data_IF_190789847374
#
_entry.id   IF_190789847374
#
_cell.length_a   1.000
_cell.length_b   1.000
_cell.length_c   1.000
_cell.angle_alpha   90.00
_cell.angle_beta   90.00
_cell.angle_gamma   90.00
#
_symmetry.space_group_name_H-M   'P 1'
#
loop_
_entity.id
_entity.type
_entity.pdbx_description
1 polymer ?
#
# COMPACT_ATOMS: atom_id res chain seq x y z
N UNK A 1 -8.59 19.12 -15.11
CA UNK A 1 -9.68 18.64 -14.79
C UNK A 1 -9.72 17.29 -14.83
N UNK A 2 -9.75 16.47 -13.51
CA UNK A 2 -10.12 14.89 -13.51
C UNK A 2 -11.03 14.74 -12.39
N UNK A 3 -11.53 13.68 -12.87
CA UNK A 3 -12.64 12.97 -12.33
C UNK A 3 -11.29 11.77 -11.64
N UNK A 4 -11.81 11.96 -9.93
CA UNK A 4 -10.79 11.30 -9.13
C UNK A 4 -12.12 10.66 -7.75
N UNK A 5 -11.49 9.45 -7.53
CA UNK A 5 -11.75 8.37 -6.48
C UNK A 5 -10.91 8.23 -5.69
N UNK A 6 -11.81 8.71 -3.67
CA UNK A 6 -10.66 8.48 -2.78
C UNK A 6 -11.17 7.48 -1.91
N UNK A 7 -10.15 6.26 -1.84
CA UNK A 7 -10.36 5.42 -0.62
C UNK A 7 -9.20 5.20 0.28
N UNK A 8 -10.10 5.62 0.80
CA UNK A 8 -9.36 5.30 2.66
C UNK A 8 -10.43 5.25 3.71
N UNK A 9 -9.65 4.38 4.58
CA UNK A 9 -10.63 3.89 5.76
C UNK A 9 -10.74 5.38 6.83
N UNK A 10 -9.68 6.33 7.13
CA UNK A 10 -10.02 7.34 7.52
C UNK A 10 -10.76 8.73 7.31
N UNK A 11 -11.73 8.97 8.00
CA UNK A 11 -12.56 10.07 7.63
C UNK A 11 -12.28 11.29 7.13
N UNK A 12 -11.05 11.65 8.27
CA UNK A 12 -10.31 12.70 8.37
C UNK A 12 -9.92 13.03 6.96
N UNK A 13 -9.20 12.00 6.81
CA UNK A 13 -8.19 11.87 4.98
C UNK A 13 -8.87 12.60 4.13
N UNK A 14 -10.13 11.47 4.63
CA UNK A 14 -11.03 11.86 2.92
C UNK A 14 -11.35 13.39 2.59
N UNK A 15 -11.90 13.66 3.99
CA UNK A 15 -12.22 15.16 4.23
C UNK A 15 -11.08 16.18 3.87
N UNK A 16 -9.83 15.97 4.13
CA UNK A 16 -8.92 16.66 3.89
C UNK A 16 -8.54 16.91 2.22
N UNK A 17 -8.21 15.52 1.34
CA UNK A 17 -8.26 15.14 0.14
C UNK A 17 -9.20 15.84 -0.37
N UNK A 18 -10.35 15.71 -0.65
CA UNK A 18 -11.67 16.29 -1.26
C UNK A 18 -11.20 18.13 -1.33
N UNK A 19 -10.38 18.80 -0.33
CA UNK A 19 -10.81 19.60 0.14
C UNK A 19 -9.26 20.27 -1.01
N UNK A 20 -8.68 19.42 -1.07
CA UNK A 20 -7.02 19.24 -1.47
C UNK A 20 -7.23 19.18 -3.63
N UNK A 21 -8.03 18.70 -4.03
CA UNK A 21 -8.13 18.39 -5.07
C UNK A 21 -9.63 18.97 -5.79
N UNK A 22 -10.43 19.64 -4.80
CA UNK A 22 -11.46 20.40 -5.44
C UNK A 22 -10.44 21.64 -5.29
N UNK A 23 -9.92 22.11 -4.64
CA UNK A 23 -9.32 23.61 -4.33
C UNK A 23 -8.27 23.58 -6.03
N UNK A 24 -7.72 22.34 -6.58
CA UNK A 24 -6.77 21.97 -8.02
C UNK A 24 -7.91 22.07 -8.97
N UNK A 25 -9.31 22.19 -8.48
CA UNK A 25 -9.80 21.65 -10.18
C UNK A 25 -10.81 20.59 -10.73
N UNK A 26 -10.18 19.47 -9.56
CA UNK A 26 -10.66 18.39 -9.75
C UNK A 26 -12.06 17.83 -8.73
N UNK A 27 -13.00 16.73 -9.91
CA UNK A 27 -14.01 16.23 -9.24
C UNK A 27 -13.71 15.07 -8.54
N UNK A 28 -14.49 14.93 -7.04
CA UNK A 28 -15.11 13.62 -6.75
C UNK A 28 -15.72 12.39 -6.85
N UNK A 29 -15.81 11.64 -7.58
CA UNK A 29 -16.85 10.89 -8.23
C UNK A 29 -17.23 10.10 -7.07
N UNK A 30 -16.35 9.65 -6.74
CA UNK A 30 -16.89 8.73 -5.41
C UNK A 30 -15.98 8.58 -4.14
N UNK A 31 -16.41 8.11 -3.05
CA UNK A 31 -15.21 7.90 -2.17
C UNK A 31 -15.73 6.01 -1.80
N UNK A 32 -15.07 5.48 -0.91
CA UNK A 32 -14.96 4.09 -0.33
C UNK A 32 -13.89 4.44 0.93
N UNK A 33 -14.64 3.21 1.75
CA UNK A 33 -13.98 2.90 3.13
C UNK A 33 -13.42 1.60 3.34
N UNK A 34 -13.33 0.82 2.43
CA UNK A 34 -13.12 -0.55 2.01
C UNK A 34 -12.43 -0.62 0.67
N UNK A 35 -11.84 -1.32 0.87
CA UNK A 35 -10.78 -2.29 -0.57
C UNK A 35 -12.08 -3.04 -1.60
N UNK A 36 -13.20 -3.62 -1.09
CA UNK A 36 -14.31 -4.35 -1.52
C UNK A 36 -15.19 -3.31 -2.41
N UNK A 37 -15.57 -2.73 -1.69
CA UNK A 37 -16.41 -0.82 -2.11
C UNK A 37 -15.44 -0.55 -3.49
N UNK A 38 -14.19 -0.11 -3.13
CA UNK A 38 -13.16 0.24 -3.87
C UNK A 38 -13.44 0.11 -5.40
N UNK A 39 -13.30 -1.56 -5.12
CA UNK A 39 -13.64 -2.15 -7.02
C UNK A 39 -14.85 -1.71 -7.32
N UNK A 40 -15.69 -1.72 -6.59
CA UNK A 40 -17.14 -1.57 -6.69
C UNK A 40 -17.38 0.03 -7.66
N UNK A 41 -16.66 1.08 -6.94
CA UNK A 41 -17.05 2.47 -7.39
C UNK A 41 -16.09 3.03 -8.23
N UNK A 42 -14.62 1.96 -8.58
CA UNK A 42 -14.05 2.45 -9.68
C UNK A 42 -14.60 1.63 -10.66
N UNK A 43 -15.05 0.77 -10.58
CA UNK A 43 -15.73 -0.33 -12.38
C UNK A 43 -16.67 0.75 -12.18
N UNK A 44 -17.70 1.45 -11.57
CA UNK A 44 -19.34 2.27 -11.33
C UNK A 44 -18.54 3.52 -12.21
N UNK A 45 -18.09 4.23 -11.26
CA UNK A 45 -17.45 5.39 -11.64
C UNK A 45 -16.28 5.92 -13.00
N UNK A 46 -15.66 4.88 -13.55
CA UNK A 46 -14.67 4.69 -14.22
C UNK A 46 -13.45 6.34 -14.08
N UNK A 47 -12.91 6.88 -12.98
CA UNK A 47 -12.51 7.71 -12.69
C UNK A 47 -11.08 7.61 -13.75
N UNK A 48 -10.80 9.39 -13.83
CA UNK A 48 -9.43 9.23 -14.45
C UNK A 48 -8.15 8.84 -13.25
N UNK A 49 -8.17 8.85 -12.29
CA UNK A 49 -7.45 8.41 -11.35
C UNK A 49 -7.92 8.11 -9.69
N UNK A 50 -7.36 7.06 -9.29
CA UNK A 50 -7.90 6.90 -7.84
C UNK A 50 -6.87 6.78 -6.31
N UNK A 51 -7.17 7.84 -5.75
CA UNK A 51 -5.88 7.74 -4.25
C UNK A 51 -6.30 6.45 -3.48
N UNK A 52 -5.74 5.71 -3.40
CA UNK A 52 -5.66 4.48 -2.39
C UNK A 52 -4.76 4.38 -1.71
N UNK A 53 -5.44 4.34 -0.16
CA UNK A 53 -5.07 3.79 0.77
C UNK A 53 -4.25 2.04 1.03
N UNK A 54 -3.09 1.72 1.56
CA UNK A 54 -3.05 0.26 1.53
C UNK A 54 -3.19 -0.29 2.72
N UNK A 55 -3.74 0.23 3.79
CA UNK A 55 -4.59 -0.11 4.63
C UNK A 55 -5.61 -0.25 5.28
N UNK A 56 -6.68 -0.67 4.18
CA UNK A 56 -8.35 -0.79 3.97
C UNK A 56 -8.48 -2.08 4.53
N UNK A 57 -9.31 -1.89 5.43
CA UNK A 57 -10.40 -3.14 6.18
C UNK A 57 -10.97 -4.23 4.58
N UNK A 58 -11.61 -5.30 5.03
CA UNK A 58 -12.16 -6.08 4.08
C UNK A 58 -10.40 -6.95 2.81
N UNK A 59 -10.22 -5.72 2.06
CA UNK A 59 -9.57 -6.21 1.14
C UNK A 59 -8.18 -4.86 1.10
N UNK A 60 -7.29 -5.26 1.36
CA UNK A 60 -6.08 -4.74 1.07
C UNK A 60 -5.82 -3.74 -0.24
N UNK A 61 -5.04 -2.19 0.00
CA UNK A 61 -5.29 -1.73 -0.85
C UNK A 61 -4.23 -2.45 -2.05
N UNK A 62 -3.31 -3.30 -1.76
CA UNK A 62 -2.13 -3.77 -2.81
C UNK A 62 -3.03 -5.13 -3.31
N UNK A 63 -3.88 -5.56 -2.52
CA UNK A 63 -4.65 -6.55 -3.37
C UNK A 63 -5.84 -5.83 -4.31
N UNK A 64 -6.27 -4.81 -4.07
CA UNK A 64 -7.03 -3.69 -4.83
C UNK A 64 -6.21 -3.31 -6.00
N UNK A 65 -5.26 -2.79 -5.80
CA UNK A 65 -4.35 -2.45 -7.13
C UNK A 65 -3.73 -3.59 -7.73
N UNK A 66 -3.68 -5.20 -7.29
CA UNK A 66 -3.79 -6.07 -8.00
C UNK A 66 -4.88 -6.55 -8.72
N UNK A 67 -5.81 -6.12 -8.60
CA UNK A 67 -7.20 -6.77 -9.11
C UNK A 67 -7.43 -5.45 -10.14
N UNK A 68 -7.10 -4.58 -9.80
CA UNK A 68 -7.55 -3.13 -11.35
C UNK A 68 -6.56 -3.91 -12.19
N UNK A 69 -5.46 -4.43 -12.01
CA UNK A 69 -4.60 -4.47 -13.02
C UNK A 69 -4.91 -6.04 -13.76
N UNK A 70 -4.88 -6.96 -12.98
CA UNK A 70 -5.60 -8.09 -13.64
C UNK A 70 -6.75 -8.25 -14.55
N UNK A 71 -7.52 -7.53 -14.08
CA UNK A 71 -8.96 -7.10 -14.58
C UNK A 71 -9.04 -5.57 -15.77
N UNK A 72 -7.82 -5.60 -16.37
CA UNK A 72 -7.39 -4.22 -16.97
C UNK A 72 -8.06 -3.04 -16.61
N UNK A 73 -8.33 -2.36 -15.84
CA UNK A 73 -8.77 -1.29 -15.19
C UNK A 73 -8.01 -0.19 -16.00
N UNK A 74 -8.68 0.50 -16.75
CA UNK A 74 -8.12 1.63 -17.23
C UNK A 74 -7.65 2.73 -16.26
N UNK A 75 -7.32 2.86 -15.03
CA UNK A 75 -7.01 3.43 -13.89
C UNK A 75 -6.16 3.98 -13.69
N UNK A 76 -5.67 5.64 -13.54
CA UNK A 76 -4.16 5.71 -12.91
C UNK A 76 -4.36 5.51 -11.57
N UNK A 77 -3.53 5.02 -11.07
CA UNK A 77 -3.59 4.92 -9.38
C UNK A 77 -2.54 5.16 -8.82
N UNK A 78 -2.93 5.90 -8.02
CA UNK A 78 -1.74 6.94 -6.69
C UNK A 78 -1.99 5.96 -5.48
N UNK A 79 -1.05 5.65 -4.45
CA UNK A 79 -1.33 5.06 -3.20
C UNK A 79 -1.02 6.35 -2.34
N UNK A 80 -1.45 6.14 -1.27
CA UNK A 80 -1.13 7.08 -0.02
C UNK A 80 -1.42 6.41 1.39
N UNK A 81 0.00 6.51 1.99
CA UNK A 81 -0.20 5.21 3.08
C UNK A 81 0.72 5.87 4.28
N UNK A 82 0.32 5.81 5.47
CA UNK A 82 1.13 5.91 6.60
C UNK A 82 2.22 4.64 6.75
N UNK A 83 2.12 4.20 6.16
CA UNK A 83 3.07 2.76 6.22
C UNK A 83 4.35 2.97 5.34
N UNK A 84 5.06 3.68 6.34
CA UNK A 84 6.93 4.05 5.59
C UNK A 84 7.61 3.05 5.33
N UNK A 85 7.06 2.14 4.11
CA UNK A 85 8.40 1.52 3.81
C UNK A 85 8.88 1.73 2.11
N UNK A 86 9.96 1.86 1.88
CA UNK A 86 10.51 1.80 0.91
C UNK A 86 9.95 0.64 -0.52
N UNK A 87 9.85 -0.53 0.28
CA UNK A 87 9.63 -1.64 -0.13
C UNK A 87 8.24 -1.86 -0.51
N UNK A 88 7.28 -1.09 -0.02
CA UNK A 88 5.54 -1.14 -0.48
C UNK A 88 5.69 0.16 -1.71
N UNK A 89 6.60 1.00 -2.01
CA UNK A 89 6.71 1.55 -3.35
C UNK A 89 7.51 0.67 -4.31
N UNK A 90 8.47 -0.11 -4.29
CA UNK A 90 8.40 -1.01 -5.27
C UNK A 90 7.77 -2.10 -5.79
N UNK A 91 6.63 -2.41 -4.30
CA UNK A 91 5.50 -3.24 -4.51
C UNK A 91 4.51 -2.99 -5.10
N UNK A 92 4.14 -1.41 -4.90
CA UNK A 92 2.88 -0.97 -5.45
C UNK A 92 3.40 -0.60 -7.13
N UNK A 93 4.56 -0.35 -7.33
CA UNK A 93 4.91 -0.14 -8.41
C UNK A 93 4.97 -1.19 -10.01
N UNK A 94 5.22 -2.63 -9.01
CA UNK A 94 5.11 -3.56 -10.10
C UNK A 94 3.35 -4.18 -9.84
N UNK A 95 2.69 -3.73 -8.69
CA UNK A 95 1.66 -4.29 -8.80
C UNK A 95 0.55 -3.32 -10.09
N UNK A 96 1.35 -1.89 -10.45
CA UNK A 96 0.26 -1.17 -11.91
C UNK A 96 0.65 0.04 -10.83
N UNK A 97 1.01 1.05 -9.69
CA UNK A 97 0.80 1.75 -9.40
C UNK A 97 1.41 3.26 -9.94
N UNK A 98 0.95 4.21 -10.24
CA UNK A 98 1.16 5.72 -11.39
C UNK A 98 2.00 6.42 -10.36
N UNK A 99 1.92 6.11 -8.55
CA UNK A 99 2.21 6.96 -7.67
C UNK A 99 2.33 6.49 -6.83
N UNK A 100 2.99 6.75 -5.83
CA UNK A 100 3.15 6.93 -4.55
C UNK A 100 3.37 7.87 -3.14
N UNK A 101 2.85 8.29 -2.38
CA UNK A 101 2.97 8.91 -1.36
C UNK A 101 3.05 8.23 0.03
N UNK A 102 3.86 8.74 0.92
CA UNK A 102 3.55 8.61 2.62
C UNK A 102 2.76 9.69 2.85
N UNK A 103 1.89 9.40 3.91
CA UNK A 103 0.63 10.14 4.67
C UNK A 103 1.68 11.03 5.42
N UNK A 104 2.89 10.50 6.32
CA UNK A 104 4.00 11.08 7.43
C UNK A 104 4.34 12.35 6.40
N UNK A 105 4.64 12.30 5.44
CA UNK A 105 5.80 13.12 4.74
C UNK A 105 5.05 14.48 4.05
N UNK A 106 3.96 14.77 3.35
CA UNK A 106 3.11 15.47 3.27
C UNK A 106 1.89 15.29 2.57
N UNK A 107 0.57 15.75 3.50
CA UNK A 107 -0.89 16.01 2.33
C UNK A 107 -0.65 16.91 1.46
N UNK A 108 0.47 17.23 1.24
CA UNK A 108 0.55 18.93 0.40
C UNK A 108 0.83 18.54 -0.54
N UNK A 109 1.90 17.30 -0.69
CA UNK A 109 2.32 17.26 -2.31
C UNK A 109 1.05 15.93 -2.96
N UNK A 110 -0.01 15.72 -2.48
CA UNK A 110 -1.11 15.11 -3.16
C UNK A 110 -1.70 16.06 -4.14
N UNK A 111 -1.26 17.26 -4.56
CA UNK A 111 -2.01 17.98 -5.90
C UNK A 111 -1.22 17.78 -6.36
N UNK A 112 -0.15 18.08 -6.58
CA UNK A 112 0.82 17.30 -7.42
C UNK A 112 1.48 16.16 -8.31
N UNK A 113 1.33 15.58 -7.32
CA UNK A 113 1.25 14.48 -7.53
C UNK A 113 -0.12 13.84 -8.65
N UNK A 114 -0.85 14.17 -8.53
CA UNK A 114 -2.16 14.03 -8.80
C UNK A 114 -2.07 14.99 -9.98
N UNK A 115 -1.41 16.25 -10.42
CA UNK A 115 -1.18 16.69 -11.56
C UNK A 115 -0.27 16.09 -12.65
N UNK A 116 0.72 15.35 -11.83
CA UNK A 116 1.84 15.19 -12.39
C UNK A 116 1.34 13.62 -12.98
N UNK A 117 0.55 13.13 -12.49
CA UNK A 117 -0.16 11.50 -12.81
C UNK A 117 -1.37 11.65 -13.76
N UNK A 118 -1.88 12.60 -13.63
CA UNK A 118 -3.08 13.20 -15.22
C UNK A 118 -2.47 13.41 -16.21
N UNK A 119 -0.76 14.11 -16.17
CA UNK A 119 -0.40 14.69 -17.39
C UNK A 119 0.57 13.46 -18.06
N UNK A 120 0.44 12.19 -17.32
CA UNK A 120 0.90 10.91 -17.79
C UNK A 120 2.02 10.60 -16.98
N UNK A 121 2.66 11.35 -16.37
CA UNK A 121 3.87 11.01 -15.56
C UNK A 121 3.89 9.94 -14.32
N UNK A 122 4.69 10.09 -13.68
CA UNK A 122 4.67 8.56 -11.68
C UNK A 122 5.47 9.99 -11.06
N UNK A 123 5.00 9.76 -10.16
CA UNK A 123 5.42 10.40 -9.49
C UNK A 123 5.78 8.87 -7.76
N UNK A 124 6.69 9.27 -8.04
CA UNK A 124 7.76 7.98 -6.75
C UNK A 124 8.55 8.27 -5.99
N UNK A 125 9.23 8.27 -4.60
CA UNK A 125 10.23 8.50 -4.15
C UNK A 125 11.45 8.32 -4.72
N UNK A 126 12.44 9.35 -4.34
CA UNK A 126 13.93 9.09 -5.51
C UNK A 126 14.25 7.64 -5.21
N UNK A 127 14.75 7.60 -3.87
CA UNK A 127 15.08 6.04 -3.24
C UNK A 127 14.40 4.91 -3.53
N UNK A 128 13.06 4.83 -4.41
CA UNK A 128 12.14 3.82 -4.42
C UNK A 128 12.38 3.18 -6.17
N UNK A 129 13.18 4.43 -7.03
CA UNK A 129 13.50 4.37 -7.95
C UNK A 129 14.80 3.51 -8.29
N UNK A 130 15.70 3.75 -7.48
CA UNK A 130 16.91 2.83 -7.29
C UNK A 130 16.96 1.94 -6.98
N UNK A 131 16.27 1.28 -6.21
CA UNK A 131 15.22 0.17 -5.54
C UNK A 131 15.18 -1.15 -6.58
N UNK A 132 14.48 -0.07 -7.85
CA UNK A 132 14.10 -0.75 -8.88
C UNK A 132 15.17 -1.05 -9.34
N UNK A 133 15.87 -0.29 -10.04
CA UNK A 133 17.21 -0.71 -11.08
C UNK A 133 17.82 -1.60 -10.39
N UNK A 134 18.20 -1.93 -9.23
CA UNK A 134 19.27 -3.03 -8.54
C UNK A 134 17.83 -4.13 -8.49
N UNK A 135 16.28 -3.96 -8.73
CA UNK A 135 15.95 -5.63 -8.46
C UNK A 135 15.64 -5.50 -10.03
N UNK A 136 16.13 -4.99 -11.22
CA UNK A 136 16.23 -5.17 -12.19
C UNK A 136 17.24 -5.77 -12.59
N UNK A 137 18.33 -6.20 -11.45
CA UNK A 137 19.63 -6.65 -11.63
C UNK A 137 19.65 -8.18 -10.60
N UNK A 138 18.61 -8.03 -10.23
CA UNK A 138 18.64 -9.45 -9.19
C UNK A 138 17.60 -10.09 -9.22
N UNK A 139 18.21 -11.29 -10.26
CA UNK A 139 16.53 -12.64 -10.37
C UNK A 139 15.78 -12.73 -9.76
N UNK A 140 14.90 -12.68 -10.68
CA UNK A 140 13.50 -13.12 -10.78
C UNK A 140 12.95 -13.96 -9.53
N UNK A 141 13.61 -14.27 -8.46
CA UNK A 141 13.40 -15.77 -7.56
C UNK A 141 12.80 -14.82 -6.10
N UNK A 142 13.82 -13.30 -6.39
CA UNK A 142 13.05 -12.68 -4.74
C UNK A 142 11.67 -12.27 -5.00
N UNK A 143 11.00 -11.95 -5.94
CA UNK A 143 10.06 -11.63 -5.69
C UNK A 143 8.73 -12.39 -5.61
N UNK A 144 8.98 -13.50 -5.76
CA UNK A 144 7.96 -14.71 -5.25
C UNK A 144 7.80 -15.03 -4.02
N UNK A 145 8.60 -14.71 -3.05
CA UNK A 145 8.39 -14.68 -1.61
C UNK A 145 7.58 -13.30 -0.93
N UNK A 146 8.01 -12.29 -1.20
CA UNK A 146 7.48 -10.81 -0.42
C UNK A 146 5.82 -10.60 -1.24
N UNK A 147 5.46 -11.88 -2.28
CA UNK A 147 4.05 -11.72 -3.02
C UNK A 147 3.62 -12.17 -2.54
N UNK A 148 3.68 -13.47 -1.46
CA UNK A 148 2.70 -14.25 -0.56
C UNK A 148 2.38 -13.43 0.74
N UNK A 149 3.15 -12.08 1.05
CA UNK A 149 2.86 -11.85 2.32
C UNK A 149 2.03 -10.34 2.14
N UNK A 150 0.58 -10.58 2.92
CA UNK A 150 -0.17 -9.59 3.42
C UNK A 150 0.95 -8.09 3.64
N UNK A 151 0.23 -6.79 3.45
CA UNK A 151 1.28 -5.39 4.27
C UNK A 151 1.42 -5.57 5.20
N UNK A 152 0.03 -5.98 5.99
CA UNK A 152 -0.26 -6.32 7.64
C UNK A 152 0.58 -7.18 8.38
N UNK A 153 0.72 -8.22 7.54
CA UNK A 153 2.02 -9.17 7.68
C UNK A 153 3.25 -9.07 7.90
N UNK A 154 4.01 -8.51 6.60
CA UNK A 154 5.17 -7.66 6.58
C UNK A 154 5.42 -6.60 7.77
N UNK A 155 4.62 -5.75 8.18
CA UNK A 155 4.45 -4.81 9.43
C UNK A 155 4.30 -5.12 10.23
N UNK A 156 3.65 -6.42 10.82
CA UNK A 156 3.75 -7.53 11.96
C UNK A 156 5.66 -7.76 11.61
N UNK A 157 5.79 -8.51 10.99
CA UNK A 157 7.19 -8.90 10.99
C UNK A 157 8.08 -8.13 10.84
N UNK A 158 8.44 -6.99 10.35
CA UNK A 158 9.40 -5.70 10.60
C UNK A 158 9.29 -5.49 12.21
N UNK A 159 7.83 -5.34 12.89
CA UNK A 159 8.22 -4.98 14.25
C UNK A 159 8.56 -6.27 15.38
N UNK A 160 8.09 -7.25 15.18
CA UNK A 160 9.02 -8.64 15.71
C UNK A 160 10.55 -8.70 15.80
N UNK A 161 10.87 -7.90 14.17
CA UNK A 161 12.16 -8.13 13.88
C UNK A 161 12.90 -7.66 14.98
N UNK A 162 12.33 -6.23 15.02
CA UNK A 162 12.58 -5.12 16.11
C UNK A 162 12.14 -5.61 17.71
N UNK A 163 12.63 -6.55 17.49
CA UNK A 163 12.18 -7.19 19.61
C UNK A 163 10.81 -6.40 19.66
N UNK A 164 10.31 -6.23 19.28
CA UNK A 164 8.93 -6.11 20.23
C UNK A 164 8.19 -7.24 20.23
N UNK A 165 6.92 -6.92 21.73
CA UNK A 165 5.88 -7.88 21.96
C UNK A 165 4.50 -7.82 21.12
N UNK A 166 3.83 -8.77 21.27
CA UNK A 166 2.51 -8.80 20.94
C UNK A 166 1.57 -7.07 21.50
N UNK A 167 1.90 -6.64 22.90
CA UNK A 167 1.05 -5.84 23.18
C UNK A 167 1.99 -4.72 22.47
N UNK A 168 3.26 -4.28 22.47
CA UNK A 168 3.86 -3.36 21.84
C UNK A 168 3.64 -2.39 20.56
N UNK A 169 3.20 -4.49 19.78
CA UNK A 169 2.95 -4.38 18.57
C UNK A 169 1.67 -3.59 18.09
N UNK A 170 0.70 -4.22 19.06
CA UNK A 170 -0.29 -3.84 19.05
C UNK A 170 -0.93 -2.36 19.23
N UNK A 171 -0.23 -1.74 20.41
CA UNK A 171 -0.35 -0.23 20.36
C UNK A 171 0.46 0.43 18.98
N UNK A 172 1.04 0.21 18.57
CA UNK A 172 1.80 0.51 17.90
C UNK A 172 0.61 0.76 16.07
N UNK A 173 0.51 -0.66 15.92
CA UNK A 173 -0.60 -0.74 14.60
C UNK A 173 -1.98 -0.64 15.28
N UNK A 174 -2.35 0.40 16.15
CA UNK A 174 -3.76 0.28 17.10
C UNK A 174 -4.61 -0.89 16.53
N UNK A 175 -3.91 -2.28 17.09
CA UNK A 175 -5.01 -3.32 16.51
C UNK A 175 -4.78 -4.24 17.98
N UNK A 176 -5.90 -5.25 18.31
CA UNK A 176 -5.64 -6.05 19.31
C UNK A 176 -4.69 -6.97 19.32
N UNK A 177 -4.06 -7.35 20.45
CA UNK A 177 -2.69 -7.92 20.72
C UNK A 177 -3.13 -9.58 20.28
N UNK A 178 -4.35 -9.90 20.24
CA UNK A 178 -5.20 -11.30 19.24
C UNK A 178 -5.05 -11.36 18.14
N UNK A 179 -5.25 -9.96 17.79
CA UNK A 179 -4.87 -9.94 15.79
C UNK A 179 -3.45 -9.99 15.47
N UNK A 180 -2.51 -9.09 16.18
CA UNK A 180 -1.35 -9.48 15.86
C UNK A 180 -0.77 -10.86 16.44
N UNK A 181 -1.12 -11.94 17.39
CA UNK A 181 -0.81 -13.40 17.43
C UNK A 181 -1.50 -14.43 16.38
N UNK A 182 -2.73 -13.42 15.79
CA UNK A 182 -2.91 -14.39 14.13
C UNK A 182 -2.08 -14.02 13.26
N UNK A 183 -1.27 -12.72 13.13
CA UNK A 183 -0.82 -13.05 12.13
C UNK A 183 0.86 -13.29 12.19
N UNK A 184 1.29 -13.80 13.36
CA UNK A 184 2.17 -14.37 13.80
C UNK A 184 2.24 -15.83 13.14
N UNK A 185 0.82 -16.46 13.78
CA UNK A 185 0.27 -17.77 13.35
C UNK A 185 0.49 -18.10 11.86
N UNK A 186 -0.26 -16.80 10.90
CA UNK A 186 0.04 -17.00 9.62
C UNK A 186 1.12 -16.69 8.95
N UNK A 187 2.25 -15.67 9.65
CA UNK A 187 3.98 -15.53 8.70
C UNK A 187 4.69 -17.02 8.87
N UNK A 188 4.30 -17.64 10.52
CA UNK A 188 4.75 -18.93 10.88
C UNK A 188 4.26 -20.17 9.94
N UNK A 189 3.26 -20.34 9.59
CA UNK A 189 2.53 -21.34 8.73
C UNK A 189 3.48 -21.33 7.34
N UNK A 190 3.09 -19.45 6.57
CA UNK A 190 3.61 -19.02 5.26
C UNK A 190 5.38 -19.30 4.99
N UNK A 191 6.16 -19.12 6.43
CA UNK A 191 7.10 -19.49 6.07
C UNK A 191 7.33 -21.06 6.20
N UNK A 192 6.68 -21.99 6.30
CA UNK A 192 6.97 -22.90 6.98
C UNK A 192 7.46 -23.48 8.07
N UNK A 193 7.53 -22.89 9.53
CA UNK A 193 8.65 -22.33 10.64
C UNK A 193 7.41 -22.43 11.67
N UNK A 194 8.14 -23.13 12.95
CA UNK A 194 7.12 -22.53 13.90
C UNK A 194 8.18 -21.89 15.47
N UNK A 195 9.12 -21.08 14.93
CA UNK A 195 10.70 -20.46 15.58
C UNK A 195 10.55 -19.77 14.72
N UNK A 196 10.27 -17.99 15.65
CA UNK A 196 10.43 -17.16 15.40
C UNK A 196 11.95 -16.00 15.30
N UNK A 197 12.63 -16.75 15.86
CA UNK A 197 13.84 -16.43 14.91
C UNK A 197 13.96 -17.09 13.71
N UNK A 198 14.05 -18.60 13.58
CA UNK A 198 13.96 -18.81 11.97
C UNK A 198 13.41 -18.11 10.77
N UNK A 199 11.84 -17.42 11.64
CA UNK A 199 10.84 -16.88 10.75
C UNK A 199 11.67 -15.24 10.04
N UNK A 200 12.28 -15.31 11.21
CA UNK A 200 13.06 -13.36 11.31
C UNK A 200 14.16 -13.72 10.29
N UNK A 201 15.33 -14.75 10.27
CA UNK A 201 15.87 -15.16 9.60
C UNK A 201 15.41 -15.55 7.93
N UNK A 202 14.64 -16.28 7.87
CA UNK A 202 14.85 -16.44 6.43
C UNK A 202 13.91 -15.87 6.06
N UNK A 203 13.40 -14.28 6.69
CA UNK A 203 12.61 -13.08 6.16
C UNK A 203 14.02 -12.11 5.54
N UNK A 204 14.84 -12.08 6.50
CA UNK A 204 16.04 -11.26 6.14
C UNK A 204 17.08 -11.89 4.78
N UNK A 205 16.73 -13.30 4.67
CA UNK A 205 18.48 -14.01 3.57
C UNK A 205 17.04 -13.83 2.53
N UNK A 206 15.68 -14.17 2.42
CA UNK A 206 14.78 -13.52 1.30
C UNK A 206 14.68 -11.98 1.18
N UNK A 207 15.18 -11.12 2.02
CA UNK A 207 15.21 -9.60 1.68
C UNK A 207 13.63 -9.03 1.90
N UNK A 208 13.26 -9.70 2.45
CA UNK A 208 11.64 -8.91 2.58
C UNK A 208 11.77 -8.19 4.51
N UNK A 209 13.03 -8.04 5.06
CA UNK A 209 12.72 -7.47 5.96
C UNK A 209 14.35 -7.05 5.87
#
# INVERSE_FOLDING_TARGET
>A
MGSIVIVDDHPLVRIALKVILERNGHHIAAEADNGVDAIQVVRTHKPDLVILDLDLPQLDGLSVLTHFKANNFLVKTLILTSSDSKNFAVRCLHGGAAGFICKDEALDEVGDAVKALLSGHTYFPESSLLLLQESIHTNQMQSIAASQLTNREITTLRLLAQGLNNREIAATLLISHKTVSTYKVRLLKKFNTTNLLALIEIARQKGII
#
